data_IF_523600311304
#
_entry.id   IF_523600311304
#
_cell.length_a   1.000
_cell.length_b   1.000
_cell.length_c   1.000
_cell.angle_alpha   90.00
_cell.angle_beta   90.00
_cell.angle_gamma   90.00
#
_symmetry.space_group_name_H-M   'P 1'
#
loop_
_entity.id
_entity.type
_entity.pdbx_description
1 polymer ?
#
# COMPACT_ATOMS: atom_id res chain seq x y z
N UNK A 1 1.40 -34.19 24.53
CA UNK A 1 -0.14 -34.70 24.26
C UNK A 1 -0.55 -35.30 22.74
N UNK A 2 -0.88 -33.85 22.23
CA UNK A 2 -1.15 -33.87 21.00
C UNK A 2 -0.12 -34.33 19.73
N UNK A 3 0.87 -33.78 19.72
CA UNK A 3 2.24 -35.26 18.68
C UNK A 3 1.77 -36.28 18.98
N UNK A 4 1.73 -37.05 20.28
CA UNK A 4 1.96 -38.34 20.44
C UNK A 4 0.74 -39.16 19.65
N UNK A 5 -0.74 -38.29 19.68
CA UNK A 5 -1.67 -38.82 19.93
C UNK A 5 -2.15 -38.90 17.98
N UNK A 6 -1.38 -37.39 17.20
CA UNK A 6 -1.30 -37.36 15.76
C UNK A 6 -0.32 -38.52 14.86
N UNK A 7 1.19 -38.96 15.93
CA UNK A 7 1.57 -39.55 15.50
C UNK A 7 1.52 -41.13 15.60
N UNK A 8 0.47 -41.85 16.69
CA UNK A 8 0.40 -42.89 16.48
C UNK A 8 -1.33 -43.33 15.61
N UNK A 9 -2.12 -42.26 15.22
CA UNK A 9 -2.90 -42.37 14.36
C UNK A 9 -2.37 -42.15 12.92
N UNK A 10 -1.37 -41.42 12.64
CA UNK A 10 -0.59 -40.99 11.61
C UNK A 10 -0.16 -42.93 10.93
N UNK A 11 0.34 -43.51 12.28
CA UNK A 11 1.47 -44.67 11.76
C UNK A 11 -0.02 -45.71 11.83
N UNK A 12 -1.13 -45.67 12.23
CA UNK A 12 -2.43 -46.96 11.97
C UNK A 12 -2.66 -46.26 10.46
N UNK A 13 -2.87 -45.19 9.92
CA UNK A 13 -3.34 -44.91 8.47
C UNK A 13 -2.14 -45.42 7.53
N UNK A 14 -1.18 -45.63 7.51
CA UNK A 14 0.16 -45.75 6.57
C UNK A 14 -0.22 -47.04 6.98
N UNK A 15 0.20 -47.77 7.93
CA UNK A 15 0.16 -49.21 8.45
C UNK A 15 -1.07 -49.94 7.16
N UNK A 16 -2.44 -49.52 7.46
CA UNK A 16 -3.85 -49.97 6.46
C UNK A 16 -3.55 -49.49 5.29
N UNK A 17 -3.03 -48.35 4.43
CA UNK A 17 -2.60 -48.02 3.45
C UNK A 17 -1.54 -49.29 3.07
N UNK A 18 -0.39 -49.62 3.63
CA UNK A 18 0.36 -50.90 2.59
C UNK A 18 -0.29 -52.00 2.96
N UNK A 19 -0.89 -52.06 4.18
CA UNK A 19 -1.73 -53.89 3.56
C UNK A 19 -2.55 -53.80 2.23
N UNK A 20 -3.19 -52.48 2.45
CA UNK A 20 -4.26 -52.73 1.55
C UNK A 20 -3.55 -52.77 0.07
N UNK A 21 -2.50 -51.87 -0.07
CA UNK A 21 -1.37 -51.88 -1.03
C UNK A 21 -0.80 -53.59 -1.63
N UNK A 22 -0.82 -54.23 -0.65
CA UNK A 22 -0.14 -55.55 -0.74
C UNK A 22 -1.02 -57.00 -0.77
N UNK A 23 -2.50 -56.52 -0.20
CA UNK A 23 -3.64 -57.75 -0.07
C UNK A 23 -4.60 -57.31 -1.33
N UNK A 24 -4.73 -55.99 -1.51
CA UNK A 24 -5.91 -55.95 -2.10
C UNK A 24 -5.39 -55.91 -3.95
N UNK A 25 -5.98 -56.78 -4.74
CA UNK A 25 -6.61 -56.64 -6.14
C UNK A 25 -6.63 -55.61 -6.95
N UNK A 26 -7.44 -54.48 -6.06
CA UNK A 26 -7.38 -53.21 -6.54
C UNK A 26 -6.31 -52.42 -6.91
N UNK A 27 -6.45 -51.59 -8.30
CA UNK A 27 -5.52 -50.71 -8.98
C UNK A 27 -5.57 -49.59 -8.44
N UNK A 28 -6.27 -49.09 -7.92
CA UNK A 28 -7.08 -47.47 -7.49
C UNK A 28 -7.25 -47.66 -6.10
N UNK A 29 -6.37 -46.79 -5.03
CA UNK A 29 -6.97 -46.28 -3.63
C UNK A 29 -7.27 -45.06 -3.08
N UNK A 30 -8.17 -44.42 -3.05
CA UNK A 30 -8.61 -43.23 -2.86
C UNK A 30 -7.65 -43.01 -1.03
N UNK A 31 -7.23 -41.83 -1.16
CA UNK A 31 -6.38 -41.93 -0.13
C UNK A 31 -6.58 -40.59 0.03
N UNK A 32 -7.41 -39.87 1.32
CA UNK A 32 -7.51 -38.72 2.24
C UNK A 32 -6.92 -37.78 2.04
N UNK A 33 -6.51 -36.58 1.31
CA UNK A 33 -5.67 -35.56 1.25
C UNK A 33 -4.65 -35.72 0.19
N UNK A 34 -4.76 -37.01 -1.14
CA UNK A 34 -4.02 -37.13 -1.96
C UNK A 34 -4.96 -37.55 -3.33
N UNK A 35 -6.49 -38.08 -2.89
CA UNK A 35 -7.05 -38.25 -3.29
C UNK A 35 -6.88 -39.89 -4.31
N UNK A 36 -7.24 -40.56 -5.26
CA UNK A 36 -7.18 -41.47 -6.28
C UNK A 36 -5.91 -41.47 -6.72
N UNK A 37 -5.38 -42.96 -6.32
CA UNK A 37 -3.65 -42.84 -6.20
C UNK A 37 -3.76 -44.94 -6.97
N UNK A 38 -2.80 -44.24 -8.01
CA UNK A 38 -2.59 -45.81 -8.52
C UNK A 38 -1.95 -46.97 -8.30
N UNK A 39 -1.87 -48.01 -7.85
CA UNK A 39 -1.43 -48.80 -6.90
C UNK A 39 -0.65 -50.10 -7.52
N UNK A 40 -0.66 -50.51 -8.68
CA UNK A 40 -0.60 -51.37 -9.61
C UNK A 40 0.96 -51.67 -9.90
N UNK A 41 1.32 -50.49 -10.23
CA UNK A 41 3.01 -50.29 -10.81
C UNK A 41 3.54 -49.81 -8.71
N UNK A 42 3.37 -49.77 -8.34
CA UNK A 42 3.84 -49.66 -6.44
C UNK A 42 4.26 -50.75 -5.98
N UNK A 43 3.19 -52.20 -6.45
CA UNK A 43 3.67 -53.36 -5.89
C UNK A 43 5.50 -54.11 -6.12
N UNK A 44 6.03 -53.35 -7.32
CA UNK A 44 7.00 -53.92 -7.63
C UNK A 44 8.32 -53.36 -6.82
N UNK A 45 8.03 -52.43 -5.44
CA UNK A 45 8.58 -51.49 -4.82
C UNK A 45 8.82 -52.62 -3.31
N UNK A 46 9.18 -52.74 -2.25
CA UNK A 46 9.95 -53.31 -0.87
C UNK A 46 8.88 -52.20 -0.22
N UNK A 47 8.18 -53.26 0.98
CA UNK A 47 7.28 -52.89 1.67
C UNK A 47 8.08 -51.08 2.69
N UNK A 48 9.52 -51.10 2.79
CA UNK A 48 10.14 -49.88 3.68
C UNK A 48 10.46 -49.31 2.77
N UNK A 49 10.72 -49.31 1.30
CA UNK A 49 10.68 -48.14 0.66
C UNK A 49 8.77 -47.41 0.33
N UNK A 50 8.13 -47.98 0.06
CA UNK A 50 6.35 -47.61 0.16
C UNK A 50 6.30 -46.99 1.25
N UNK A 51 6.77 -47.09 2.53
CA UNK A 51 6.63 -46.90 3.64
C UNK A 51 7.17 -45.34 3.75
N UNK A 52 8.64 -45.42 3.22
CA UNK A 52 8.93 -44.17 3.40
C UNK A 52 8.84 -42.98 2.31
N UNK A 53 8.37 -43.91 1.79
CA UNK A 53 7.63 -42.61 -0.16
C UNK A 53 6.32 -41.97 0.78
N UNK A 54 5.50 -43.18 1.16
CA UNK A 54 3.65 -42.51 1.68
C UNK A 54 4.06 -41.31 2.72
N UNK A 55 4.96 -42.17 3.77
CA UNK A 55 5.15 -40.84 4.86
C UNK A 55 5.74 -39.58 4.48
N UNK A 56 6.64 -39.91 3.87
CA UNK A 56 7.10 -38.44 3.40
C UNK A 56 6.18 -37.55 2.49
N UNK A 57 5.76 -38.20 1.31
CA UNK A 57 3.90 -37.48 0.47
C UNK A 57 3.36 -37.21 1.92
N UNK A 58 2.75 -37.76 2.63
CA UNK A 58 1.83 -37.56 3.64
C UNK A 58 2.47 -35.98 4.78
N UNK A 59 4.07 -35.71 4.97
CA UNK A 59 4.47 -34.80 5.65
C UNK A 59 4.01 -33.83 4.65
N UNK A 60 4.82 -33.97 3.54
CA UNK A 60 4.84 -32.48 1.83
C UNK A 60 3.58 -32.12 2.13
N UNK A 61 2.40 -32.77 2.03
CA UNK A 61 1.06 -32.39 1.76
C UNK A 61 0.75 -31.70 2.83
N UNK A 62 0.99 -32.03 4.24
CA UNK A 62 0.62 -31.50 5.56
C UNK A 62 1.26 -29.96 5.78
N UNK A 63 3.02 -29.93 5.21
CA UNK A 63 3.82 -28.92 5.17
C UNK A 63 3.13 -27.92 4.30
N UNK A 64 2.51 -28.70 2.75
CA UNK A 64 2.83 -27.08 1.51
C UNK A 64 1.70 -26.15 2.34
N UNK A 65 0.50 -26.79 2.92
CA UNK A 65 -0.67 -25.43 3.36
C UNK A 65 0.46 -24.27 4.34
N UNK A 66 1.09 -24.64 5.06
CA UNK A 66 1.76 -23.77 6.07
C UNK A 66 2.79 -23.04 4.80
N UNK A 67 3.51 -23.75 3.84
CA UNK A 67 4.99 -23.13 2.87
C UNK A 67 3.80 -22.08 2.11
N UNK A 68 2.52 -22.14 1.04
CA UNK A 68 1.56 -21.52 0.91
C UNK A 68 1.12 -20.13 1.48
N UNK A 69 0.32 -20.71 2.85
CA UNK A 69 0.42 -19.12 3.83
C UNK A 69 1.74 -18.29 3.61
N UNK A 70 2.83 -18.97 4.20
CA UNK A 70 4.04 -18.19 4.65
C UNK A 70 4.15 -17.05 3.58
N UNK A 71 4.38 -17.83 2.21
CA UNK A 71 4.33 -17.02 0.96
C UNK A 71 3.51 -15.96 1.04
N UNK A 72 2.32 -16.13 1.09
CA UNK A 72 1.18 -15.18 0.71
C UNK A 72 1.82 -13.86 1.77
N UNK A 73 1.73 -14.05 2.99
CA UNK A 73 2.24 -13.43 4.12
C UNK A 73 3.77 -12.23 3.86
N UNK A 74 4.64 -12.99 3.34
CA UNK A 74 5.75 -12.27 3.04
C UNK A 74 5.07 -11.43 1.64
N UNK A 75 4.85 -11.73 0.56
CA UNK A 75 4.42 -11.40 -0.71
C UNK A 75 3.56 -9.78 0.09
N UNK A 76 2.78 -10.32 0.76
CA UNK A 76 1.86 -9.25 1.24
C UNK A 76 2.62 -8.02 2.29
N UNK A 77 3.40 -8.51 2.81
CA UNK A 77 4.60 -7.86 3.76
C UNK A 77 5.24 -6.85 3.05
N UNK A 78 6.30 -7.78 1.87
CA UNK A 78 6.74 -6.87 1.13
C UNK A 78 6.30 -5.82 0.35
N UNK A 79 5.02 -6.20 -0.18
CA UNK A 79 4.24 -5.23 -1.13
C UNK A 79 4.19 -4.01 -0.19
N UNK A 80 3.58 -4.22 0.98
CA UNK A 80 2.88 -2.78 1.92
C UNK A 80 4.10 -1.84 2.33
N UNK A 81 4.96 -2.91 2.36
CA UNK A 81 6.52 -2.09 2.69
C UNK A 81 7.09 -1.38 2.05
N UNK A 82 6.97 -1.71 0.63
CA UNK A 82 7.79 -1.49 -0.81
C UNK A 82 6.31 -0.24 -1.11
N UNK A 83 5.37 -0.22 -0.86
CA UNK A 83 4.77 0.93 -1.11
C UNK A 83 4.59 1.74 -0.18
N UNK A 84 4.34 1.66 1.10
CA UNK A 84 4.47 2.65 2.27
C UNK A 84 5.92 2.97 2.58
N UNK A 85 7.13 3.10 1.73
CA UNK A 85 8.49 3.54 1.65
C UNK A 85 8.60 4.61 0.54
N UNK A 86 7.67 3.97 -0.33
CA UNK A 86 7.42 4.68 -2.04
C UNK A 86 7.08 5.98 -1.88
N UNK A 87 5.71 6.10 -0.95
CA UNK A 87 4.56 6.86 -0.46
C UNK A 87 5.55 8.08 0.74
N UNK A 88 6.59 7.48 1.96
CA UNK A 88 6.48 8.03 2.92
C UNK A 88 7.99 8.95 2.50
N UNK A 89 8.62 8.06 1.99
CA UNK A 89 10.54 8.08 1.51
C UNK A 89 10.46 8.33 0.21
N UNK A 90 9.83 7.92 -0.88
CA UNK A 90 9.88 8.33 -2.51
C UNK A 90 9.53 9.78 -2.92
N UNK A 91 7.62 9.98 -2.84
CA UNK A 91 7.13 10.76 -2.48
C UNK A 91 7.56 12.26 -2.09
N UNK A 92 8.16 11.73 -0.84
CA UNK A 92 8.38 12.97 0.29
C UNK A 92 9.66 13.60 -0.19
N UNK A 93 10.91 12.82 -1.01
CA UNK A 93 11.58 13.67 -1.64
C UNK A 93 11.66 14.25 -3.10
N UNK A 94 10.86 13.68 -3.73
CA UNK A 94 10.22 13.91 -5.10
C UNK A 94 9.41 15.34 -5.01
N UNK A 95 8.71 16.13 -3.80
CA UNK A 95 7.87 16.98 -4.15
C UNK A 95 8.91 17.98 -2.88
N UNK A 96 10.03 17.36 -2.31
CA UNK A 96 11.00 18.08 -1.35
C UNK A 96 11.84 18.69 -2.59
N UNK A 97 11.66 18.00 -3.73
CA UNK A 97 12.77 18.41 -4.92
C UNK A 97 11.80 19.24 -6.03
N UNK A 98 10.56 19.11 -6.11
CA UNK A 98 9.69 20.08 -7.00
C UNK A 98 9.80 21.16 -6.39
N UNK A 99 9.86 21.15 -4.85
CA UNK A 99 9.47 22.49 -4.00
C UNK A 99 10.45 22.99 -3.81
N UNK A 100 11.75 22.54 -3.55
CA UNK A 100 13.05 23.26 -3.54
C UNK A 100 13.90 23.40 -4.57
N UNK A 101 13.83 22.79 -5.51
CA UNK A 101 14.74 22.68 -6.65
C UNK A 101 15.94 22.35 -6.40
N UNK A 102 16.99 21.97 -7.39
CA UNK A 102 18.64 21.69 -7.00
C UNK A 102 19.14 22.58 -6.13
N UNK A 103 18.77 23.76 -6.29
CA UNK A 103 19.51 25.09 -6.08
C UNK A 103 18.35 25.74 -4.69
N UNK A 104 17.59 25.09 -4.01
CA UNK A 104 16.68 26.36 -3.01
C UNK A 104 16.08 27.31 -3.86
N UNK A 105 15.37 26.77 -5.25
CA UNK A 105 15.49 28.33 -6.21
C UNK A 105 14.11 27.94 -6.84
N UNK A 106 12.97 28.89 -6.32
CA UNK A 106 11.91 29.04 -7.28
C UNK A 106 10.91 27.88 -7.91
N UNK A 107 10.54 26.91 -7.48
CA UNK A 107 9.44 25.75 -7.21
C UNK A 107 8.48 26.78 -6.38
N UNK A 108 8.45 26.81 -4.61
CA UNK A 108 7.79 27.79 -4.19
C UNK A 108 7.26 29.02 -4.67
N UNK A 109 8.22 30.06 -5.31
CA UNK A 109 7.91 31.08 -5.72
C UNK A 109 6.97 30.94 -7.12
N UNK A 110 6.70 30.08 -7.92
CA UNK A 110 6.21 29.88 -8.65
C UNK A 110 4.86 29.50 -8.59
N UNK A 111 4.40 28.72 -7.85
CA UNK A 111 3.54 27.82 -7.03
C UNK A 111 2.93 29.43 -6.26
N UNK A 112 3.82 30.68 -5.69
CA UNK A 112 2.95 31.63 -5.50
C UNK A 112 2.45 32.71 -6.07
N UNK A 113 3.17 32.37 -7.84
CA UNK A 113 2.97 33.45 -8.55
C UNK A 113 1.48 33.72 -8.83
N UNK A 114 0.94 34.89 -8.25
CA UNK A 114 -0.48 35.34 -8.62
C UNK A 114 -0.94 34.77 -9.78
N UNK A 115 -2.35 34.64 -10.15
CA UNK A 115 -2.85 34.49 -11.49
C UNK A 115 -2.88 36.11 -11.76
N UNK A 116 -2.92 35.82 -13.47
CA UNK A 116 -3.00 36.93 -14.19
C UNK A 116 -4.13 37.59 -14.28
N UNK A 117 -5.41 37.01 -14.10
CA UNK A 117 -6.76 37.84 -13.70
C UNK A 117 -6.42 38.09 -12.52
N UNK A 118 -6.49 37.79 -11.26
CA UNK A 118 -6.31 38.39 -9.99
C UNK A 118 -5.25 39.57 -10.40
N UNK A 119 -4.14 39.05 -10.59
CA UNK A 119 -3.24 40.49 -10.66
C UNK A 119 -3.59 42.06 -11.54
N UNK A 120 -4.25 41.82 -12.36
CA UNK A 120 -5.00 43.12 -13.07
C UNK A 120 -6.13 43.24 -12.28
N UNK A 121 -6.89 42.83 -11.78
CA UNK A 121 -7.70 43.14 -10.63
C UNK A 121 -7.28 43.89 -9.83
N UNK A 122 -6.65 43.29 -9.23
CA UNK A 122 -5.45 43.60 -7.88
C UNK A 122 -4.69 45.56 -8.51
N UNK A 123 -4.30 45.13 -9.67
CA UNK A 123 -3.88 46.48 -9.86
C UNK A 123 -5.07 47.16 -10.56
N UNK A 124 -6.00 47.17 -10.71
CA UNK A 124 -7.39 48.15 -10.98
C UNK A 124 -8.06 48.87 -9.92
N UNK A 125 -7.87 47.76 -8.63
CA UNK A 125 -8.74 48.47 -7.45
C UNK A 125 -7.28 49.25 -7.04
N UNK A 126 -6.15 48.90 -6.80
CA UNK A 126 -5.12 49.64 -6.91
C UNK A 126 -5.08 51.15 -6.81
N UNK A 127 -5.40 51.16 -8.34
CA UNK A 127 -5.41 52.48 -9.07
C UNK A 127 -6.28 53.43 -8.74
N UNK A 128 -7.60 52.73 -8.50
CA UNK A 128 -9.24 53.34 -8.13
C UNK A 128 -8.94 54.02 -6.48
N UNK A 129 -8.53 53.10 -5.33
CA UNK A 129 -8.06 53.24 -4.02
C UNK A 129 -7.23 54.77 -4.20
N UNK A 130 -6.15 54.83 -5.38
CA UNK A 130 -5.02 56.06 -4.85
C UNK A 130 -6.01 57.30 -5.50
N UNK A 131 -6.51 57.18 -7.06
CA UNK A 131 -7.74 58.20 -6.88
C UNK A 131 -8.52 58.70 -6.10
N UNK A 132 -9.14 57.76 -5.22
CA UNK A 132 -10.32 58.23 -4.11
C UNK A 132 -9.32 58.92 -2.97
N UNK A 133 -8.49 58.31 -2.60
CA UNK A 133 -7.39 59.22 -1.66
C UNK A 133 -6.97 60.47 -2.03
N UNK A 134 -6.77 61.19 -3.48
CA UNK A 134 -6.31 61.81 -4.08
C UNK A 134 -7.71 62.86 -3.94
N UNK A 135 -9.10 62.35 -4.54
CA UNK A 135 -10.04 63.09 -4.61
C UNK A 135 -10.43 63.73 -3.13
N UNK A 136 -10.39 62.84 -2.42
CA UNK A 136 -10.69 63.00 -0.48
C UNK A 136 -9.56 64.46 -0.24
N UNK A 137 -8.14 64.75 -0.65
CA UNK A 137 -7.55 65.48 -0.46
C UNK A 137 -7.91 66.78 -0.75
N UNK A 138 -8.47 66.71 -1.96
CA UNK A 138 -9.24 68.05 -2.92
C UNK A 138 -10.41 68.41 -2.08
N UNK A 139 -10.30 67.33 -1.72
CA UNK A 139 -12.51 67.97 -1.34
C UNK A 139 -11.92 67.77 0.64
N UNK A 140 -11.28 68.05 0.80
CA UNK A 140 -10.54 68.37 2.18
C UNK A 140 -10.12 70.02 2.34
N UNK A 141 -9.19 70.08 1.55
CA UNK A 141 -8.90 71.32 1.08
C UNK A 141 -10.28 72.30 0.75
N UNK A 142 -10.85 72.04 0.12
CA UNK A 142 -12.23 72.73 -0.37
C UNK A 142 -13.02 72.65 0.83
N UNK A 143 -13.11 72.30 1.57
CA UNK A 143 -13.55 72.35 3.07
C UNK A 143 -12.63 73.20 4.10
N UNK A 144 -11.14 73.36 3.92
CA UNK A 144 -10.96 74.05 5.33
C UNK A 144 -10.93 75.93 4.42
N UNK A 145 -11.26 75.92 3.31
CA UNK A 145 -10.95 76.55 2.37
C UNK A 145 -12.42 77.83 2.67
N UNK A 146 -13.25 77.17 3.11
CA UNK A 146 -14.53 77.36 3.54
C UNK A 146 -14.90 78.01 4.29
N UNK A 147 -14.41 76.56 5.50
CA UNK A 147 -14.81 77.45 6.99
C UNK A 147 -14.05 78.25 7.35
N UNK A 148 -12.31 78.67 6.57
CA UNK A 148 -11.80 79.88 6.92
C UNK A 148 -12.22 81.29 6.96
N UNK A 149 -13.19 80.78 5.67
CA UNK A 149 -14.05 82.38 5.24
C UNK A 149 -14.91 82.23 5.86
N UNK A 150 -15.86 81.41 6.71
CA UNK A 150 -16.92 81.77 7.61
C UNK A 150 -16.36 82.09 9.08
N UNK A 151 -15.10 81.65 9.53
CA UNK A 151 -14.96 82.26 10.76
C UNK A 151 -14.24 83.96 10.53
N UNK A 152 -14.01 84.43 9.51
CA UNK A 152 -14.17 85.67 9.39
C UNK A 152 -14.97 86.31 8.96
N UNK A 153 -16.15 86.14 8.94
CA UNK A 153 -17.69 86.66 8.80
C UNK A 153 -18.83 86.62 10.08
N UNK A 154 -18.10 86.19 11.22
CA UNK A 154 -18.72 86.95 12.71
C UNK A 154 -17.48 87.42 13.47
#
# INVERSE_FOLDING_TARGET
>A
MVKSTIENEGAFVVNIFIQKVLRDAEININVKGIEMVEVGGLRKYTHVLLFQAFDLKMRMTAYWNIVLRRLIDIMGLHLQLSVSNLVNKGLEMEIMNELLGPNHGGGIERMLEEPPSMAVKRQKLSKSIKKLKESKEVVCKIMDDRFTHTDYLV
#
